data_IF_629035068892
#
_entry.id   IF_629035068892
#
_cell.length_a   1.000
_cell.length_b   1.000
_cell.length_c   1.000
_cell.angle_alpha   90.00
_cell.angle_beta   90.00
_cell.angle_gamma   90.00
#
_symmetry.space_group_name_H-M   'P 1'
#
loop_
_entity.id
_entity.type
_entity.pdbx_description
1 polymer ?
#
# COMPACT_ATOMS: atom_id res chain seq x y z
N UNK A 1 -3.82 -19.70 -21.96
CA UNK A 1 -3.20 -18.71 -21.30
C UNK A 1 -2.97 -19.47 -19.50
N UNK A 2 -1.68 -19.12 -19.18
CA UNK A 2 -1.50 -19.84 -17.56
C UNK A 2 -2.31 -18.85 -16.65
N UNK A 3 -2.22 -19.51 -15.58
CA UNK A 3 -3.41 -19.07 -14.61
C UNK A 3 -2.14 -18.25 -13.97
N UNK A 4 -1.00 -18.17 -13.54
CA UNK A 4 -0.25 -16.96 -13.54
C UNK A 4 -0.18 -15.96 -13.93
N UNK A 5 -0.55 -15.79 -15.39
CA UNK A 5 -0.16 -14.60 -15.95
C UNK A 5 -1.74 -13.83 -16.02
N UNK A 6 -3.08 -14.87 -15.75
CA UNK A 6 -4.48 -14.08 -15.69
C UNK A 6 -4.37 -13.35 -14.03
N UNK A 7 -3.44 -14.00 -13.56
CA UNK A 7 -3.65 -13.14 -11.83
C UNK A 7 -2.94 -12.36 -11.71
N UNK A 8 -1.82 -11.92 -12.22
CA UNK A 8 -0.90 -11.11 -12.32
C UNK A 8 -1.47 -9.76 -12.98
N UNK A 9 -2.20 -10.17 -14.31
CA UNK A 9 -3.07 -9.00 -14.88
C UNK A 9 -4.51 -8.63 -14.21
N UNK A 10 -4.70 -9.00 -13.52
CA UNK A 10 -6.03 -9.09 -12.53
C UNK A 10 -5.78 -8.13 -11.40
N UNK A 11 -4.60 -8.54 -10.82
CA UNK A 11 -3.77 -7.37 -9.95
C UNK A 11 -3.67 -6.41 -10.03
N UNK A 12 -2.93 -6.40 -11.14
CA UNK A 12 -2.05 -4.97 -11.99
C UNK A 12 -3.77 -3.96 -12.64
N UNK A 13 -4.61 -4.50 -13.06
CA UNK A 13 -5.63 -4.29 -13.19
C UNK A 13 -6.87 -3.60 -12.27
N UNK A 14 -6.68 -4.36 -11.14
CA UNK A 14 -7.32 -3.84 -9.57
C UNK A 14 -6.61 -2.66 -9.28
N UNK A 15 -5.08 -2.81 -9.17
CA UNK A 15 -4.14 -1.79 -8.71
C UNK A 15 -4.76 -0.40 -9.44
N UNK A 16 -4.54 -0.58 -10.61
CA UNK A 16 -4.87 0.47 -11.82
C UNK A 16 -6.25 1.14 -11.60
N UNK A 17 -6.89 0.59 -11.15
CA UNK A 17 -8.26 1.14 -10.85
C UNK A 17 -8.73 1.58 -9.82
N UNK A 18 -7.74 0.88 -8.63
CA UNK A 18 -7.74 1.93 -7.31
C UNK A 18 -6.82 2.78 -6.72
N UNK A 19 -6.10 2.85 -7.47
CA UNK A 19 -5.01 4.24 -7.76
C UNK A 19 -5.94 5.09 -8.70
N UNK A 20 -6.50 5.12 -9.36
CA UNK A 20 -7.22 6.14 -11.13
C UNK A 20 -8.49 6.56 -9.73
N UNK A 21 -8.82 5.81 -9.33
CA UNK A 21 -9.64 5.96 -8.25
C UNK A 21 -9.98 7.06 -7.18
N UNK A 22 -8.72 6.89 -6.19
CA UNK A 22 -7.96 7.40 -5.50
C UNK A 22 -7.40 8.55 -5.69
N UNK A 23 -6.32 9.02 -7.26
CA UNK A 23 -6.39 10.30 -7.92
C UNK A 23 -7.92 11.16 -8.58
N UNK A 24 -8.62 10.83 -8.76
CA UNK A 24 -10.18 11.12 -9.09
C UNK A 24 -10.54 11.91 -7.88
N UNK A 25 -11.06 10.83 -7.02
CA UNK A 25 -11.81 10.99 -5.88
C UNK A 25 -11.35 11.84 -4.99
N UNK A 26 -9.86 10.83 -4.51
CA UNK A 26 -9.12 11.30 -3.36
C UNK A 26 -8.84 12.09 -2.98
N UNK A 27 -8.73 12.69 -1.24
CA UNK A 27 -7.99 14.04 -0.59
C UNK A 27 -6.38 13.67 -1.13
N UNK A 28 -5.82 14.78 -0.28
CA UNK A 28 -4.29 14.60 0.08
C UNK A 28 -3.73 13.43 0.61
N UNK A 29 -4.40 13.04 1.22
CA UNK A 29 -3.98 11.23 2.08
C UNK A 29 -4.11 10.08 1.20
N UNK A 30 -4.92 10.58 0.32
CA UNK A 30 -5.20 9.28 -0.77
C UNK A 30 -3.99 9.25 -1.80
N UNK A 31 -4.12 10.37 -2.07
CA UNK A 31 -3.49 10.94 -3.38
C UNK A 31 -1.63 10.27 -2.99
N UNK A 32 -0.94 10.92 -1.48
CA UNK A 32 -0.36 10.76 -0.82
C UNK A 32 -0.08 8.74 -1.12
N UNK A 33 -1.04 8.19 -0.80
CA UNK A 33 -1.28 6.66 -1.00
C UNK A 33 -1.08 5.77 -2.18
N UNK A 34 -1.68 6.42 -3.07
CA UNK A 34 -1.15 6.58 -4.52
C UNK A 34 0.29 6.64 -4.55
N UNK A 35 0.54 7.47 -4.37
CA UNK A 35 2.50 7.75 -3.91
C UNK A 35 3.11 6.28 -3.71
N UNK A 36 3.03 6.30 -2.47
CA UNK A 36 3.57 4.68 -1.69
C UNK A 36 3.26 3.62 -2.40
N UNK A 37 2.34 3.23 -3.26
CA UNK A 37 2.15 2.11 -3.60
C UNK A 37 2.92 2.22 -5.60
N UNK A 38 2.77 3.23 -6.18
CA UNK A 38 3.55 3.46 -6.61
C UNK A 38 5.15 3.54 -6.76
N UNK A 39 5.75 3.95 -5.96
CA UNK A 39 6.65 3.81 -5.60
C UNK A 39 7.16 2.54 -4.93
N UNK A 40 6.13 1.55 -4.39
CA UNK A 40 6.50 0.60 -4.01
C UNK A 40 6.42 -0.61 -5.53
N UNK A 41 5.64 -0.80 -6.17
CA UNK A 41 5.44 -1.43 -7.84
C UNK A 41 6.88 -0.74 -8.23
N UNK A 42 7.33 0.59 -8.44
CA UNK A 42 8.10 1.34 -9.58
C UNK A 42 9.71 0.12 -8.82
N UNK A 43 9.64 -0.01 -7.78
CA UNK A 43 11.05 -0.28 -6.80
C UNK A 43 11.20 -1.74 -6.69
N UNK A 44 10.08 -2.41 -6.43
CA UNK A 44 9.88 -4.06 -7.17
C UNK A 44 10.35 -4.04 -8.86
N UNK A 45 9.44 -3.51 -9.26
CA UNK A 45 9.77 -3.80 -10.83
C UNK A 45 11.11 -3.51 -11.50
N UNK A 46 12.04 -2.18 -10.79
CA UNK A 46 13.63 -2.33 -11.26
C UNK A 46 14.22 -3.07 -10.72
N UNK A 47 13.93 -3.51 -9.05
CA UNK A 47 14.90 -5.07 -8.63
C UNK A 47 14.05 -6.17 -9.77
N UNK A 48 13.20 -6.37 -10.25
CA UNK A 48 13.21 -7.60 -11.14
C UNK A 48 13.65 -7.71 -12.38
N UNK A 49 13.68 -6.47 -12.70
CA UNK A 49 14.94 -6.13 -14.39
C UNK A 49 16.72 -6.11 -13.89
N UNK A 50 16.98 -6.11 -12.80
CA UNK A 50 18.49 -5.54 -12.42
C UNK A 50 18.92 -7.47 -12.04
N UNK A 51 18.10 -7.98 -11.40
CA UNK A 51 18.37 -9.35 -11.29
C UNK A 51 17.28 -10.27 -11.82
N UNK A 52 17.85 -10.63 -13.03
CA UNK A 52 16.68 -11.98 -13.70
C UNK A 52 16.85 -13.31 -13.14
N UNK A 53 17.95 -13.64 -12.32
CA UNK A 53 18.46 -15.31 -12.53
C UNK A 53 17.61 -15.59 -10.92
N UNK A 54 17.20 -14.65 -9.90
CA UNK A 54 17.55 -15.19 -8.56
C UNK A 54 16.32 -14.61 -7.27
N UNK A 55 15.46 -13.77 -7.77
CA UNK A 55 14.38 -12.97 -7.29
C UNK A 55 12.93 -13.88 -7.01
N UNK A 56 13.01 -15.13 -7.55
CA UNK A 56 11.98 -15.47 -7.03
C UNK A 56 11.93 -16.70 -6.35
N UNK A 57 13.24 -16.57 -5.35
CA UNK A 57 13.06 -17.43 -4.05
C UNK A 57 12.83 -16.78 -2.94
N UNK A 58 12.29 -16.92 -1.69
CA UNK A 58 11.63 -16.26 -0.30
C UNK A 58 12.60 -16.27 0.12
N UNK A 59 12.97 -15.14 0.58
CA UNK A 59 14.24 -14.55 1.33
C UNK A 59 15.50 -13.64 0.98
N UNK A 60 15.26 -13.00 -0.28
CA UNK A 60 15.81 -11.46 -0.92
C UNK A 60 15.51 -10.57 0.19
N UNK A 61 16.98 -10.55 0.52
CA UNK A 61 16.62 -9.16 1.75
C UNK A 61 15.83 -7.75 0.87
N UNK A 62 16.11 -7.82 -0.32
CA UNK A 62 15.56 -6.75 -1.03
C UNK A 62 14.03 -6.43 -0.83
N UNK A 63 13.07 -7.68 -1.31
CA UNK A 63 11.60 -7.54 -0.78
C UNK A 63 11.43 -6.78 0.46
N UNK A 64 12.42 -7.49 1.63
CA UNK A 64 11.94 -6.81 2.80
C UNK A 64 12.17 -5.32 3.24
N UNK A 65 13.24 -4.56 2.04
CA UNK A 65 13.59 -3.51 1.90
C UNK A 65 12.23 -2.51 1.35
N UNK A 66 11.26 -3.40 0.62
CA UNK A 66 10.53 -2.50 -0.19
C UNK A 66 9.02 -2.83 0.41
N UNK A 67 8.98 -4.01 1.76
CA UNK A 67 7.63 -3.76 2.34
C UNK A 67 8.42 -3.03 3.56
N UNK A 68 9.44 -2.87 3.92
CA UNK A 68 9.96 -1.94 5.07
C UNK A 68 9.93 -0.40 4.81
N UNK A 69 9.55 -0.21 3.26
CA UNK A 69 9.50 1.23 2.76
C UNK A 69 7.97 1.06 2.84
N UNK A 70 7.52 0.38 2.06
CA UNK A 70 5.60 0.53 2.10
C UNK A 70 5.48 0.55 3.42
N UNK A 71 5.54 0.04 4.49
CA UNK A 71 5.21 -0.01 6.11
C UNK A 71 5.10 1.12 6.46
N UNK A 72 6.62 1.94 6.48
CA UNK A 72 6.73 2.78 7.12
C UNK A 72 5.73 3.93 6.41
N UNK A 73 6.14 4.37 5.20
CA UNK A 73 4.91 5.46 4.45
C UNK A 73 3.74 5.10 4.98
N UNK A 74 3.15 4.00 4.74
CA UNK A 74 1.50 4.22 5.19
C UNK A 74 1.44 4.62 6.91
N UNK A 75 2.73 3.89 7.75
CA UNK A 75 2.51 4.24 8.91
C UNK A 75 2.58 5.37 9.27
N UNK A 76 3.68 6.65 8.57
CA UNK A 76 3.91 7.90 8.36
C UNK A 76 2.30 8.65 8.00
N UNK A 77 1.64 7.99 7.28
CA UNK A 77 0.18 8.59 6.70
C UNK A 77 -0.39 8.50 7.74
N UNK A 78 -0.75 7.52 8.42
CA UNK A 78 -1.46 6.98 9.49
C UNK A 78 -1.37 8.34 10.62
N UNK A 79 -0.39 8.19 10.98
CA UNK A 79 0.14 9.22 11.99
C UNK A 79 -0.14 10.70 11.61
N UNK A 80 -0.11 10.97 10.48
CA UNK A 80 0.23 12.54 9.66
C UNK A 80 -1.49 13.37 9.55
N UNK A 81 -2.79 11.72 9.12
CA UNK A 81 -3.51 12.45 8.50
C UNK A 81 -4.87 12.14 9.16
N UNK A 82 -6.27 12.53 9.48
CA UNK A 82 -7.15 12.24 10.41
C UNK A 82 -7.84 10.99 9.60
N UNK A 83 -7.51 10.85 8.85
CA UNK A 83 -8.25 9.61 8.00
C UNK A 83 -7.61 7.96 8.91
N UNK A 84 -8.73 7.35 8.79
CA UNK A 84 -9.15 5.76 9.44
C UNK A 84 -8.17 4.98 8.30
N UNK A 85 -8.33 4.95 7.26
CA UNK A 85 -7.73 3.97 6.24
C UNK A 85 -6.48 3.76 6.25
N UNK A 86 -5.51 4.76 6.34
CA UNK A 86 -4.18 4.23 6.33
C UNK A 86 -3.24 3.38 7.55
N UNK A 87 -3.88 3.66 8.96
CA UNK A 87 -3.38 2.71 10.09
C UNK A 87 -4.03 1.00 9.52
N UNK A 88 -5.15 0.82 8.95
CA UNK A 88 -5.08 -0.32 8.36
C UNK A 88 -4.66 -1.02 7.32
N UNK A 89 -3.88 -0.29 6.27
CA UNK A 89 -3.06 0.02 5.12
C UNK A 89 -1.89 -0.26 5.99
N UNK A 90 -1.23 0.43 7.05
CA UNK A 90 0.14 0.36 7.62
C UNK A 90 -0.20 -1.36 8.24
N UNK A 91 -1.12 -2.05 8.78
CA UNK A 91 -0.90 -2.80 9.69
C UNK A 91 -1.28 -4.11 8.41
N UNK A 92 -1.51 -4.15 7.27
CA UNK A 92 -1.46 -4.83 6.26
C UNK A 92 0.15 -5.17 5.57
N UNK A 93 0.49 -3.87 5.51
CA UNK A 93 1.73 -3.73 5.33
C UNK A 93 2.69 -4.09 5.59
N UNK A 94 2.59 -3.93 7.59
CA UNK A 94 3.28 -4.50 8.16
C UNK A 94 3.34 -6.53 8.27
N UNK A 95 2.16 -6.70 8.06
CA UNK A 95 1.82 -8.21 7.86
C UNK A 95 2.51 -8.99 6.40
N UNK A 96 3.15 -8.24 5.47
CA UNK A 96 3.77 -8.93 4.27
C UNK A 96 4.75 -8.17 4.75
N UNK A 97 5.55 -7.25 5.35
CA UNK A 97 7.03 -7.27 6.15
C UNK A 97 6.99 -8.53 6.92
N UNK A 98 6.79 -8.74 7.79
CA UNK A 98 6.87 -10.01 8.68
C UNK A 98 6.75 -11.44 7.59
N UNK A 99 6.10 -11.62 6.27
CA UNK A 99 6.18 -12.29 5.47
C UNK A 99 7.55 -12.32 4.69
N UNK A 100 7.70 -11.37 4.43
CA UNK A 100 9.20 -11.46 3.48
C UNK A 100 10.22 -11.38 4.73
N UNK A 101 10.22 -11.10 6.08
CA UNK A 101 11.07 -11.01 7.32
C UNK A 101 11.14 -12.95 7.37
N UNK A 102 9.79 -13.50 7.60
CA UNK A 102 10.23 -15.17 7.70
C UNK A 102 10.27 -15.52 6.46
N UNK A 103 10.28 -15.29 5.06
CA UNK A 103 10.39 -15.44 3.87
C UNK A 103 11.88 -15.73 3.97
N UNK A 104 13.03 -15.17 4.67
CA UNK A 104 14.38 -14.60 4.21
C UNK A 104 15.13 -15.28 5.52
N UNK A 105 14.43 -15.58 6.92
CA UNK A 105 14.63 -16.56 7.75
C UNK A 105 14.64 -17.92 7.66
N UNK A 106 13.47 -18.15 7.28
CA UNK A 106 13.09 -19.37 7.46
C UNK A 106 13.29 -19.56 5.59
N UNK A 107 13.80 -20.37 4.86
CA UNK A 107 14.41 -20.98 3.42
C UNK A 107 13.38 -21.99 3.34
N UNK A 108 12.68 -23.07 3.93
CA UNK A 108 12.12 -23.84 3.87
C UNK A 108 10.35 -23.53 3.87
N UNK A 109 10.04 -22.18 4.03
CA UNK A 109 8.37 -21.51 3.65
C UNK A 109 8.67 -22.65 2.46
N UNK A 110 6.61 -22.52 2.94
CA UNK A 110 6.34 -22.68 1.56
C UNK A 110 5.84 -21.72 0.10
N UNK A 111 6.85 -22.05 -0.99
CA UNK A 111 6.66 -20.47 -2.10
C UNK A 111 4.64 -20.17 -2.32
N UNK A 112 3.96 -21.42 -1.55
CA UNK A 112 2.66 -21.36 -2.12
C UNK A 112 2.28 -20.49 -0.84
N UNK A 113 2.71 -20.70 0.22
CA UNK A 113 2.00 -19.89 1.70
C UNK A 113 2.75 -18.18 1.38
N UNK A 114 3.86 -18.00 1.28
CA UNK A 114 4.58 -16.86 0.89
C UNK A 114 3.95 -15.89 0.04
N UNK A 115 3.96 -16.28 -1.01
CA UNK A 115 2.97 -15.48 -2.66
C UNK A 115 1.86 -15.01 -1.51
N UNK A 116 0.91 -16.22 -1.11
CA UNK A 116 -0.15 -16.22 -1.25
C UNK A 116 -0.45 -15.01 -0.24
N UNK A 117 0.32 -15.41 1.06
CA UNK A 117 0.31 -14.27 2.11
C UNK A 117 0.83 -12.84 1.75
N UNK A 118 1.46 -12.88 0.47
CA UNK A 118 1.79 -11.28 0.47
C UNK A 118 0.80 -11.09 -0.76
N UNK A 119 0.13 -11.40 -1.43
CA UNK A 119 -0.99 -11.35 -2.11
C UNK A 119 -1.95 -10.77 -1.20
N UNK A 120 -2.41 -11.55 -0.61
CA UNK A 120 -3.59 -11.19 0.20
C UNK A 120 -3.58 -9.89 1.16
N UNK A 121 -2.43 -9.65 1.67
CA UNK A 121 -1.28 -8.29 2.65
C UNK A 121 -2.38 -7.19 1.00
N UNK A 122 -1.60 -7.10 0.15
CA UNK A 122 -1.08 -5.77 -0.95
C UNK A 122 -3.05 -5.99 -1.36
N UNK A 123 -3.79 -7.00 -1.58
CA UNK A 123 -5.34 -6.76 -1.93
C UNK A 123 -6.25 -5.88 -0.67
N UNK A 124 -5.24 -6.41 0.12
CA UNK A 124 -6.20 -5.84 1.63
C UNK A 124 -5.70 -4.11 2.25
N UNK A 125 -4.52 -3.93 1.63
CA UNK A 125 -4.10 -2.58 1.35
C UNK A 125 -4.75 -1.22 0.67
N UNK A 126 -4.92 -2.40 -0.79
CA UNK A 126 -5.72 -1.59 -2.20
C UNK A 126 -7.04 -1.25 -1.59
N UNK A 127 -7.72 -2.40 -0.97
CA UNK A 127 -9.09 -2.42 -0.25
C UNK A 127 -9.48 -1.22 0.85
N UNK A 128 -8.07 -0.81 1.24
CA UNK A 128 -8.32 0.19 2.48
C UNK A 128 -8.14 1.37 1.75
N UNK A 129 -7.44 1.38 0.74
CA UNK A 129 -7.26 3.06 0.00
C UNK A 129 -8.41 3.20 -0.86
N UNK A 130 -9.27 2.10 -1.34
CA UNK A 130 -10.46 1.87 -1.43
C UNK A 130 -11.60 2.50 -0.86
N UNK A 131 -11.60 1.73 0.25
CA UNK A 131 -12.68 1.83 1.29
C UNK A 131 -12.47 3.92 1.52
N UNK A 132 -11.12 4.21 2.31
CA UNK A 132 -10.59 5.54 2.43
C UNK A 132 -11.29 6.15 1.34
N UNK A 133 -11.13 6.09 -0.13
CA UNK A 133 -11.35 7.36 -1.22
C UNK A 133 -12.76 7.12 -1.39
N UNK A 134 -13.67 6.17 -0.97
CA UNK A 134 -15.09 5.92 -1.25
C UNK A 134 -15.96 6.38 -0.14
N UNK A 135 -15.18 6.93 0.73
CA UNK A 135 -15.90 7.41 2.50
C UNK A 135 -15.55 9.00 1.96
N UNK A 136 -15.01 9.79 1.28
CA UNK A 136 -14.50 10.84 1.04
C UNK A 136 -16.06 11.38 0.51
N UNK A 137 -17.03 12.48 1.70
CA UNK A 137 -17.76 12.94 1.07
C UNK A 137 -17.50 14.01 -0.56
N UNK A 138 -18.07 14.06 -1.64
CA UNK A 138 -17.86 14.97 -2.96
C UNK A 138 -17.88 16.19 -2.68
N UNK A 139 -18.66 16.83 -1.46
CA UNK A 139 -18.89 18.23 -1.60
C UNK A 139 -18.28 18.77 -0.03
N UNK A 140 -16.73 17.60 0.92
CA UNK A 140 -16.31 17.77 1.57
C UNK A 140 -15.30 19.30 1.11
N UNK A 141 -15.96 19.80 2.57
CA UNK A 141 -14.93 21.37 2.61
C UNK A 141 -13.63 20.85 2.62
N UNK A 142 -12.80 21.92 2.13
CA UNK A 142 -11.21 21.94 2.11
C UNK A 142 -10.43 21.65 2.75
N UNK A 143 -10.64 21.69 4.04
CA UNK A 143 -9.88 21.14 5.35
C UNK A 143 -9.71 19.73 5.41
N UNK A 144 -11.23 19.30 5.31
CA UNK A 144 -11.46 17.79 5.15
C UNK A 144 -11.28 17.05 4.32
N UNK A 145 -10.82 17.70 3.08
CA UNK A 145 -10.27 17.18 1.83
C UNK A 145 -8.32 17.11 1.85
N UNK A 146 -7.74 18.33 2.72
CA UNK A 146 -6.70 18.31 3.01
C UNK A 146 -6.21 16.92 3.72
N UNK A 147 -7.08 16.87 5.01
CA UNK A 147 -7.01 15.29 5.48
C UNK A 147 -5.72 15.27 6.39
N UNK A 148 -5.28 16.57 6.46
CA UNK A 148 -4.13 16.82 7.34
C UNK A 148 -4.16 16.92 9.07
N UNK A 149 -3.54 16.24 9.92
CA UNK A 149 -3.75 16.21 11.45
C UNK A 149 -3.39 18.05 11.80
N UNK A 150 -2.74 19.01 11.16
CA UNK A 150 -2.45 20.14 11.36
C UNK A 150 -3.25 20.99 11.23
N UNK A 151 -3.98 20.53 9.83
CA UNK A 151 -5.19 21.52 9.16
C UNK A 151 -6.42 21.53 10.36
N UNK A 152 -6.66 20.16 10.35
CA UNK A 152 -7.82 20.06 11.77
C UNK A 152 -7.28 20.39 12.61
N UNK A 153 -6.36 20.65 13.56
CA UNK A 153 -6.06 21.31 14.63
C UNK A 153 -6.41 22.70 14.33
N UNK A 154 -5.87 23.45 13.42
CA UNK A 154 -6.18 24.82 12.79
C UNK A 154 -7.65 25.27 12.87
N UNK A 155 -8.53 24.53 12.03
CA UNK A 155 -9.73 25.07 11.96
C UNK A 155 -10.18 24.88 13.65
N UNK A 156 -10.25 24.03 14.18
CA UNK A 156 -10.99 24.15 15.94
C UNK A 156 -10.13 25.29 16.28
N UNK A 157 -9.08 25.46 16.26
CA UNK A 157 -8.72 26.83 17.43
C UNK A 157 -9.27 28.02 16.43
N UNK A 158 -9.73 28.07 15.41
CA UNK A 158 -10.47 29.72 14.67
C UNK A 158 -11.36 29.37 15.13
N UNK A 159 -12.94 28.23 15.37
CA UNK A 159 -13.61 28.16 15.67
C UNK A 159 -14.50 27.91 17.14
N UNK A 160 -13.37 27.67 17.85
CA UNK A 160 -13.78 27.73 19.56
C UNK A 160 -13.29 29.48 20.01
#
# INVERSE_FOLDING_TARGET
MRVEILLALAFNAVMAAVLILALIRGGRPERLGVLVNIAGFALTSAMRLLSSAVVWAPGHGQTLLVDLGVTIGFFWLGITTTRFWPIWAAGFALGDLFMSLFGALLPKVSIFAYHTGMGIYAYLALGALALGTLRLPRDAEPYLRNGSRQSWIQHHRTTT
#
